data_IF_950675543668
#
_entry.id   IF_950675543668
#
_cell.length_a   1.000
_cell.length_b   1.000
_cell.length_c   1.000
_cell.angle_alpha   90.00
_cell.angle_beta   90.00
_cell.angle_gamma   90.00
#
_symmetry.space_group_name_H-M   'P 1'
#
loop_
_entity.id
_entity.type
_entity.pdbx_description
1 polymer ?
#
# COMPACT_ATOMS: atom_id res chain seq x y z
N UNK A 1 30.74 81.93 3.81
CA UNK A 1 29.16 81.53 3.02
C UNK A 1 29.67 81.03 1.62
N UNK A 2 29.99 79.98 1.38
CA UNK A 2 28.70 79.29 0.70
C UNK A 2 29.21 77.65 1.04
N UNK A 3 28.64 76.27 1.33
CA UNK A 3 29.14 75.61 1.42
C UNK A 3 28.61 74.37 0.32
N UNK A 4 29.37 73.16 -0.43
CA UNK A 4 28.32 72.64 -1.29
C UNK A 4 29.00 71.21 -1.26
N UNK A 5 28.32 70.12 -0.55
CA UNK A 5 28.86 68.92 -0.64
C UNK A 5 29.23 67.78 -1.91
N UNK A 6 29.58 66.58 -1.95
CA UNK A 6 29.62 65.37 -3.06
C UNK A 6 28.64 65.01 -2.61
N UNK A 7 27.89 63.94 -4.00
CA UNK A 7 26.31 63.29 -4.00
C UNK A 7 27.62 61.71 -3.27
N UNK A 8 26.60 61.34 -2.37
CA UNK A 8 26.63 59.80 -2.04
C UNK A 8 26.04 58.80 -3.14
N UNK A 9 26.47 57.87 -3.68
CA UNK A 9 26.00 56.52 -4.89
C UNK A 9 25.10 55.81 -3.20
N UNK A 10 23.87 55.38 -3.86
CA UNK A 10 22.86 55.19 -3.02
C UNK A 10 23.05 53.36 -3.08
N UNK A 11 24.02 52.30 -2.65
CA UNK A 11 24.59 50.88 -2.92
C UNK A 11 23.30 50.33 -2.22
N UNK A 12 22.55 49.46 -3.34
CA UNK A 12 21.26 48.68 -3.58
C UNK A 12 21.28 48.09 -2.30
N UNK A 13 21.00 47.93 -0.99
CA UNK A 13 20.52 46.94 -0.31
C UNK A 13 19.51 45.85 -0.65
N UNK A 14 20.26 44.82 -1.26
CA UNK A 14 19.51 43.56 -1.23
C UNK A 14 18.55 42.84 -0.37
N UNK A 15 17.50 43.07 -0.14
CA UNK A 15 16.64 42.20 0.70
C UNK A 15 17.06 40.88 0.92
N UNK A 16 17.05 40.21 2.19
CA UNK A 16 17.25 38.83 2.45
C UNK A 16 15.74 38.15 2.04
N UNK A 17 15.97 36.83 1.13
CA UNK A 17 14.25 36.47 0.74
C UNK A 17 14.44 35.89 2.14
N UNK A 18 13.12 35.97 3.12
CA UNK A 18 12.61 35.68 4.57
C UNK A 18 12.38 33.85 4.14
N UNK A 19 13.45 33.52 4.67
CA UNK A 19 12.78 31.92 4.68
C UNK A 19 11.80 31.62 5.48
N UNK A 20 11.15 31.01 4.31
CA UNK A 20 9.86 29.80 4.21
C UNK A 20 9.51 29.48 5.66
N UNK A 21 8.25 30.07 6.00
CA UNK A 21 8.18 29.74 7.91
C UNK A 21 7.88 28.32 8.36
N UNK A 22 8.13 28.24 9.56
CA UNK A 22 8.49 26.81 10.18
C UNK A 22 6.75 25.95 10.56
N UNK A 23 6.15 26.74 9.95
CA UNK A 23 4.56 26.47 10.87
C UNK A 23 4.13 25.78 9.74
N UNK A 24 4.25 26.23 7.84
CA UNK A 24 3.70 25.19 7.46
C UNK A 24 3.84 22.86 7.21
N UNK A 25 5.61 23.36 7.93
CA UNK A 25 6.23 22.04 7.92
C UNK A 25 5.38 21.15 9.18
N UNK A 26 5.21 21.75 9.84
CA UNK A 26 4.69 21.39 11.31
C UNK A 26 3.14 20.85 11.11
N UNK A 27 2.06 21.59 9.97
CA UNK A 27 1.11 21.27 9.71
C UNK A 27 1.12 19.64 9.32
N UNK A 28 1.67 19.62 7.62
CA UNK A 28 2.17 18.49 6.45
C UNK A 28 2.66 17.50 7.67
N UNK A 29 3.41 17.46 8.24
CA UNK A 29 3.95 16.04 9.32
C UNK A 29 2.54 15.56 10.19
N UNK A 30 1.99 16.57 10.89
CA UNK A 30 0.67 16.25 11.75
C UNK A 30 -0.57 15.64 11.02
N UNK A 31 -0.46 16.27 9.77
CA UNK A 31 -1.89 15.49 8.79
C UNK A 31 -0.89 14.00 8.15
N UNK A 32 0.32 14.08 7.93
CA UNK A 32 0.42 12.54 7.74
C UNK A 32 0.54 11.62 8.62
N UNK A 33 0.82 11.73 9.67
CA UNK A 33 0.75 11.11 10.61
C UNK A 33 -0.02 10.40 11.34
N UNK A 34 -1.48 11.19 11.36
CA UNK A 34 -2.68 11.07 11.46
C UNK A 34 -3.29 10.29 10.39
N UNK A 35 -3.50 10.55 9.54
CA UNK A 35 -3.19 9.45 8.07
C UNK A 35 -2.82 7.93 7.97
N UNK A 36 -1.33 8.03 7.98
CA UNK A 36 -1.15 6.58 8.59
C UNK A 36 -1.22 5.80 9.66
N UNK A 37 -1.67 6.50 10.96
CA UNK A 37 -2.54 5.89 12.48
C UNK A 37 -3.56 5.39 12.14
N UNK A 38 -4.78 6.94 11.04
CA UNK A 38 -5.97 5.65 10.72
C UNK A 38 -6.02 4.98 9.55
N UNK A 39 -5.33 4.55 9.01
CA UNK A 39 -4.79 3.55 7.70
C UNK A 39 -4.72 2.32 8.78
N UNK A 40 -3.71 2.18 10.06
CA UNK A 40 -3.44 1.00 11.01
C UNK A 40 -4.46 0.76 11.65
N UNK A 41 -5.12 1.86 12.07
CA UNK A 41 -6.56 1.73 12.77
C UNK A 41 -7.52 0.79 11.91
N UNK A 42 -7.34 1.39 10.82
CA UNK A 42 -8.52 0.57 9.65
C UNK A 42 -8.40 -0.78 9.22
N UNK A 43 -6.70 -1.05 9.40
CA UNK A 43 -6.28 -2.23 8.79
C UNK A 43 -6.52 -3.29 10.09
N UNK A 44 -6.23 -2.92 11.23
CA UNK A 44 -6.22 -3.69 11.97
C UNK A 44 -7.93 -3.91 12.37
N UNK A 45 -8.72 -2.87 12.59
CA UNK A 45 -9.96 -3.62 12.18
C UNK A 45 -10.88 -4.39 11.07
N UNK A 46 -10.18 -3.77 10.14
CA UNK A 46 -10.56 -5.18 8.84
C UNK A 46 -9.88 -6.49 9.00
N UNK A 47 -8.64 -6.75 9.79
CA UNK A 47 -8.24 -7.84 10.25
C UNK A 47 -9.52 -8.50 11.34
N UNK A 48 -10.08 -8.32 11.89
CA UNK A 48 -11.22 -8.20 12.53
C UNK A 48 -12.80 -8.74 11.88
N UNK A 49 -13.47 -7.74 10.99
CA UNK A 49 -14.16 -7.69 10.04
C UNK A 49 -13.79 -8.92 9.36
N UNK A 50 -12.89 -9.38 9.05
CA UNK A 50 -12.10 -10.54 8.18
C UNK A 50 -12.57 -11.80 9.32
N UNK A 51 -11.80 -11.98 9.86
CA UNK A 51 -12.62 -12.92 10.89
C UNK A 51 -13.89 -13.12 11.54
N UNK A 52 -14.78 -12.17 11.41
CA UNK A 52 -16.42 -11.85 11.77
C UNK A 52 -17.02 -12.49 10.46
N UNK A 53 -16.61 -11.83 9.19
CA UNK A 53 -17.04 -12.45 8.26
C UNK A 53 -16.64 -14.25 8.35
N UNK A 54 -15.64 -15.14 8.30
CA UNK A 54 -14.92 -16.20 8.52
C UNK A 54 -15.99 -16.64 9.79
N UNK A 55 -16.35 -16.41 10.61
CA UNK A 55 -17.26 -16.79 11.50
C UNK A 55 -18.66 -16.86 10.79
N UNK A 56 -19.03 -15.72 10.87
CA UNK A 56 -20.77 -16.05 9.38
C UNK A 56 -20.58 -16.64 8.74
N UNK A 57 -19.40 -17.48 7.50
CA UNK A 57 -19.40 -18.32 6.91
C UNK A 57 -19.64 -19.24 7.46
N UNK A 58 -18.44 -20.07 8.55
CA UNK A 58 -18.52 -21.19 8.67
C UNK A 58 -19.24 -21.92 9.86
N UNK A 59 -20.14 -20.36 10.54
CA UNK A 59 -21.10 -21.00 11.67
C UNK A 59 -22.33 -21.37 10.51
N UNK A 60 -22.41 -21.14 9.37
CA UNK A 60 -23.38 -21.33 8.47
C UNK A 60 -24.86 -19.50 8.90
N UNK A 61 -24.40 -19.63 9.57
CA UNK A 61 -25.49 -17.83 9.98
C UNK A 61 -25.04 -17.00 8.86
N UNK A 62 -25.22 -17.11 7.49
CA UNK A 62 -24.84 -15.97 6.54
C UNK A 62 -26.11 -15.50 6.12
N UNK A 63 -27.35 -16.10 6.47
CA UNK A 63 -28.52 -16.11 6.01
C UNK A 63 -29.76 -15.94 7.28
N UNK A 64 -29.21 -15.66 8.33
CA UNK A 64 -29.75 -15.13 9.72
C UNK A 64 -30.76 -14.13 9.69
N UNK A 65 -30.09 -13.02 9.07
CA UNK A 65 -30.95 -11.86 8.89
C UNK A 65 -31.24 -11.68 7.32
N UNK A 66 -32.56 -12.20 6.78
CA UNK A 66 -32.59 -12.22 5.61
C UNK A 66 -33.15 -10.80 4.93
N UNK A 67 -32.97 -9.82 5.40
CA UNK A 67 -32.96 -8.60 4.73
C UNK A 67 -32.09 -7.36 4.73
N UNK A 68 -31.52 -6.77 4.03
CA UNK A 68 -30.54 -5.93 3.72
C UNK A 68 -31.16 -4.33 3.24
N UNK A 69 -30.69 -3.14 3.60
CA UNK A 69 -29.61 -2.68 4.45
C UNK A 69 -29.85 -2.70 6.06
N UNK A 70 -31.78 -2.98 6.32
CA UNK A 70 -32.33 -3.78 7.58
C UNK A 70 -31.82 -4.57 8.26
N UNK A 71 -32.05 -4.73 9.22
CA UNK A 71 -31.79 -6.30 10.21
C UNK A 71 -33.46 -6.08 10.54
N UNK A 72 -34.54 -7.15 10.09
CA UNK A 72 -35.67 -7.80 10.25
C UNK A 72 -36.34 -6.45 10.35
N UNK A 73 -36.50 -5.38 9.40
CA UNK A 73 -37.61 -4.14 9.40
C UNK A 73 -36.38 -2.85 10.35
N UNK A 74 -35.89 -3.28 11.43
CA UNK A 74 -35.25 -2.28 11.97
C UNK A 74 -34.16 -1.38 11.43
N UNK A 75 -34.13 -0.05 11.69
CA UNK A 75 -32.67 0.51 11.09
C UNK A 75 -31.17 -0.69 11.84
N UNK A 76 -30.38 -1.14 10.81
CA UNK A 76 -29.10 -1.85 11.09
C UNK A 76 -28.86 -1.54 12.47
N UNK A 77 -28.30 0.02 12.88
CA UNK A 77 -27.75 0.45 14.18
C UNK A 77 -28.65 0.62 15.35
N UNK A 78 -29.86 0.61 15.56
CA UNK A 78 -30.83 0.31 16.35
C UNK A 78 -31.30 -0.90 16.58
N UNK A 79 -31.10 -1.66 15.67
CA UNK A 79 -31.63 -3.48 16.32
C UNK A 79 -31.35 -3.90 17.98
N UNK A 80 -32.46 -4.45 18.61
CA UNK A 80 -32.54 -4.74 19.64
C UNK A 80 -30.95 -5.61 20.04
N UNK A 81 -30.38 -5.09 21.12
CA UNK A 81 -29.01 -6.46 21.64
C UNK A 81 -29.60 -7.43 21.82
N UNK A 82 -30.52 -7.51 22.50
CA UNK A 82 -31.50 -8.64 23.54
C UNK A 82 -31.90 -9.76 22.41
N UNK A 83 -32.19 -9.13 21.42
CA UNK A 83 -32.53 -10.11 20.15
C UNK A 83 -30.71 -10.93 19.35
N UNK A 84 -29.49 -10.10 19.08
CA UNK A 84 -28.81 -10.64 18.62
C UNK A 84 -27.97 -11.91 19.37
N UNK A 85 -28.94 -13.13 19.19
CA UNK A 85 -28.59 -13.99 19.70
C UNK A 85 -28.59 -15.25 18.66
N UNK A 86 -27.39 -16.07 18.59
CA UNK A 86 -27.24 -17.39 17.91
C UNK A 86 -26.53 -16.90 16.22
N UNK A 87 -27.63 -17.25 15.27
CA UNK A 87 -27.05 -16.90 14.22
C UNK A 87 -26.96 -15.76 13.74
N UNK A 88 -27.86 -14.52 14.14
CA UNK A 88 -28.23 -13.09 14.32
C UNK A 88 -26.94 -12.78 14.57
N UNK A 89 -26.61 -13.44 16.16
CA UNK A 89 -25.33 -12.31 16.83
C UNK A 89 -24.70 -12.35 15.93
N UNK A 90 -23.72 -13.52 14.92
CA UNK A 90 -22.71 -13.55 13.97
C UNK A 90 -22.89 -12.75 12.78
N UNK A 91 -23.98 -12.60 12.37
CA UNK A 91 -24.48 -11.86 10.84
C UNK A 91 -24.45 -10.56 11.47
N UNK A 92 -25.20 -10.20 12.76
CA UNK A 92 -25.49 -8.89 12.80
C UNK A 92 -23.79 -7.97 12.93
N UNK A 93 -23.50 -8.92 14.07
CA UNK A 93 -21.67 -7.85 14.26
C UNK A 93 -21.14 -8.09 13.25
N UNK A 94 -21.07 -8.94 12.53
CA UNK A 94 -20.41 -8.73 11.06
C UNK A 94 -20.31 -7.46 10.33
N UNK A 95 -22.37 -7.15 10.19
CA UNK A 95 -23.02 -5.79 9.18
C UNK A 95 -22.31 -4.86 10.15
N UNK A 96 -22.58 -4.27 11.81
CA UNK A 96 -22.12 -3.55 12.46
C UNK A 96 -20.27 -3.14 12.08
N UNK A 97 -19.63 -4.37 12.35
CA UNK A 97 -17.93 -4.31 12.21
C UNK A 97 -17.73 -3.56 11.20
N UNK A 98 -18.55 -4.10 9.62
CA UNK A 98 -18.48 -3.98 8.41
C UNK A 98 -18.95 -2.18 8.05
N UNK A 99 -19.69 -1.49 8.34
CA UNK A 99 -20.23 -0.16 8.69
C UNK A 99 -19.43 0.61 9.49
N UNK A 100 -18.51 0.12 10.38
CA UNK A 100 -17.43 0.80 11.54
C UNK A 100 -15.82 1.00 10.75
N UNK A 101 -15.60 -0.15 9.83
CA UNK A 101 -14.99 -0.56 8.57
C UNK A 101 -15.20 0.93 7.68
N UNK A 102 -16.46 0.77 6.95
CA UNK A 102 -16.51 2.01 6.02
C UNK A 102 -16.23 3.20 6.85
N UNK A 103 -16.69 3.49 7.49
CA UNK A 103 -16.51 4.89 8.30
C UNK A 103 -15.01 5.28 8.67
N UNK A 104 -14.25 4.33 8.91
CA UNK A 104 -13.56 4.68 9.35
C UNK A 104 -12.15 5.00 7.92
N UNK A 105 -12.68 3.98 6.88
CA UNK A 105 -11.88 3.88 5.28
C UNK A 105 -12.57 5.53 5.06
N UNK A 106 -13.45 6.18 5.38
CA UNK A 106 -13.82 7.35 4.53
C UNK A 106 -13.04 8.37 4.95
N UNK A 107 -13.22 8.67 6.90
CA UNK A 107 -11.89 9.39 7.83
C UNK A 107 -10.62 9.07 6.73
N UNK A 108 -10.25 7.59 6.62
CA UNK A 108 -8.83 7.97 6.17
C UNK A 108 -8.78 8.94 4.60
N UNK A 109 -9.65 8.24 3.83
CA UNK A 109 -9.52 8.92 2.40
C UNK A 109 -10.11 10.41 2.28
N UNK A 110 -10.84 10.99 3.65
CA UNK A 110 -10.55 12.33 3.79
C UNK A 110 -9.06 13.04 4.50
N UNK A 111 -8.75 11.88 5.43
CA UNK A 111 -7.13 12.52 5.68
C UNK A 111 -5.91 12.29 4.90
N UNK A 112 -6.27 11.41 3.91
CA UNK A 112 -5.20 11.58 2.61
C UNK A 112 -5.27 12.64 1.74
N UNK A 113 -6.66 13.32 1.59
CA UNK A 113 -7.27 14.32 0.56
C UNK A 113 -5.83 15.38 0.71
N UNK A 114 -5.69 15.69 1.56
CA UNK A 114 -4.86 17.24 1.59
C UNK A 114 -3.05 16.76 0.82
N UNK A 115 -3.10 15.27 1.07
CA UNK A 115 -1.82 14.56 0.71
C UNK A 115 -1.85 14.71 -0.69
N UNK A 116 -2.67 14.62 -1.38
CA UNK A 116 -2.92 15.28 -3.32
C UNK A 116 -1.99 13.60 -3.68
N UNK A 117 -2.16 13.78 -5.22
CA UNK A 117 -1.44 12.92 -6.02
C UNK A 117 -1.63 11.58 -5.89
N UNK A 118 -1.29 10.15 -5.48
CA UNK A 118 -1.24 8.75 -5.49
C UNK A 118 -1.79 9.10 -4.61
N UNK A 119 -1.51 9.37 -3.35
CA UNK A 119 -2.15 9.18 -1.90
C UNK A 119 -3.42 9.41 -1.94
N UNK A 120 -3.64 10.70 -2.14
CA UNK A 120 -5.29 10.80 -2.69
C UNK A 120 -6.32 9.75 -3.09
N UNK A 121 -5.04 9.63 -4.01
CA UNK A 121 -6.35 8.67 -5.06
C UNK A 121 -6.55 7.12 -4.37
N UNK A 122 -5.21 6.54 -3.53
CA UNK A 122 -5.40 5.47 -3.19
C UNK A 122 -6.98 5.58 -2.25
N UNK A 123 -6.90 6.68 -1.35
CA UNK A 123 -7.77 6.69 -0.31
C UNK A 123 -9.03 6.73 -0.83
N UNK A 124 -9.31 7.44 -2.48
CA UNK A 124 -10.83 7.46 -3.09
C UNK A 124 -10.82 5.92 -3.56
N UNK A 125 -9.88 5.14 -3.88
CA UNK A 125 -10.07 3.74 -4.39
C UNK A 125 -10.67 3.15 -3.24
N UNK A 126 -9.96 3.45 -1.85
CA UNK A 126 -10.37 3.17 -0.64
C UNK A 126 -11.50 2.95 -0.18
N UNK A 127 -12.12 3.89 -0.63
CA UNK A 127 -13.97 4.34 -0.25
C UNK A 127 -14.60 3.92 -1.07
N UNK A 128 -14.47 3.89 -2.39
CA UNK A 128 -15.38 3.09 -3.37
C UNK A 128 -15.01 1.50 -3.37
N UNK A 129 -13.79 0.74 -2.80
CA UNK A 129 -13.78 -0.55 -2.95
C UNK A 129 -14.75 -0.80 -1.42
N UNK A 130 -14.85 -0.33 -0.42
CA UNK A 130 -15.39 -0.40 0.86
C UNK A 130 -17.19 -0.02 0.45
N UNK A 131 -17.47 0.66 -0.04
CA UNK A 131 -18.76 1.31 -0.71
C UNK A 131 -19.35 -0.50 -1.51
N UNK A 132 -18.41 -0.69 -2.86
CA UNK A 132 -18.65 -1.80 -3.00
C UNK A 132 -18.78 -2.82 -2.57
N UNK A 133 -17.98 -3.22 -1.61
CA UNK A 133 -18.07 -4.72 -0.36
C UNK A 133 -19.41 -4.46 0.19
N UNK A 134 -19.85 -3.23 0.91
CA UNK A 134 -21.13 -3.15 1.55
C UNK A 134 -22.26 -3.31 0.62
N UNK A 135 -22.34 -2.89 -0.80
CA UNK A 135 -23.41 -3.66 -1.27
C UNK A 135 -23.18 -4.86 -1.92
N UNK A 136 -22.29 -5.22 -2.12
CA UNK A 136 -21.81 -7.06 -2.30
C UNK A 136 -22.22 -8.22 -1.40
N UNK A 137 -21.64 -7.33 -0.39
CA UNK A 137 -22.11 -8.22 1.18
C UNK A 137 -23.75 -8.08 1.46
N UNK A 138 -24.34 -7.30 1.22
CA UNK A 138 -25.82 -6.87 0.96
C UNK A 138 -26.85 -7.75 -0.02
N UNK A 139 -26.51 -7.68 -1.16
CA UNK A 139 -26.55 -8.43 -2.20
C UNK A 139 -26.52 -9.64 -2.30
N UNK A 140 -25.49 -10.04 -1.57
CA UNK A 140 -25.30 -11.73 -1.45
C UNK A 140 -26.35 -12.52 -0.67
N UNK A 141 -27.04 -11.65 0.63
CA UNK A 141 -27.80 -12.17 1.65
C UNK A 141 -28.83 -11.93 0.66
N UNK A 142 -29.51 -10.82 -0.16
CA UNK A 142 -31.07 -11.23 -0.70
C UNK A 142 -31.16 -11.68 -1.67
N UNK A 143 -30.02 -11.67 -2.46
CA UNK A 143 -30.22 -12.67 -3.52
C UNK A 143 -29.52 -14.16 -4.11
N UNK A 144 -29.01 -14.63 -2.60
CA UNK A 144 -28.78 -16.20 -2.00
C UNK A 144 -27.51 -16.54 -3.29
N UNK A 145 -26.69 -15.70 -3.41
CA UNK A 145 -25.90 -16.13 -4.38
C UNK A 145 -24.60 -16.46 -3.79
N UNK A 146 -24.04 -17.43 -4.04
CA UNK A 146 -22.72 -18.14 -3.65
C UNK A 146 -21.62 -17.48 -4.56
N UNK A 147 -21.70 -17.41 -5.91
CA UNK A 147 -20.70 -16.28 -6.76
C UNK A 147 -20.54 -15.12 -6.49
N UNK A 148 -21.30 -14.20 -5.63
CA UNK A 148 -21.50 -12.61 -5.19
C UNK A 148 -20.56 -13.38 -3.32
N UNK A 149 -20.49 -14.19 -2.91
CA UNK A 149 -20.18 -14.63 -1.40
C UNK A 149 -18.41 -14.70 -2.19
N UNK A 150 -18.10 -16.01 -3.47
CA UNK A 150 -16.89 -15.77 -3.33
C UNK A 150 -16.23 -14.26 -4.14
N UNK A 151 -16.90 -13.75 -4.77
CA UNK A 151 -16.08 -12.23 -5.42
C UNK A 151 -16.18 -11.50 -4.12
N UNK A 152 -17.27 -11.19 -2.89
CA UNK A 152 -17.32 -10.55 -2.23
C UNK A 152 -15.78 -11.10 -1.06
N UNK A 153 -15.90 -12.15 -0.50
CA UNK A 153 -14.75 -12.52 0.19
C UNK A 153 -13.15 -12.28 -0.78
N UNK A 154 -12.94 -12.76 -2.07
CA UNK A 154 -12.03 -12.00 -2.42
C UNK A 154 -11.97 -10.43 -2.96
N UNK A 155 -12.79 -9.94 -2.78
CA UNK A 155 -12.52 -8.38 -3.04
C UNK A 155 -12.34 -7.90 -1.49
N UNK A 156 -12.87 -8.24 -0.28
CA UNK A 156 -12.22 -8.00 1.06
C UNK A 156 -10.75 -8.45 1.30
N UNK A 157 -10.09 -9.66 0.48
CA UNK A 157 -9.12 -9.58 0.54
C UNK A 157 -8.29 -8.82 -0.45
N UNK A 158 -8.29 -8.45 -1.56
CA UNK A 158 -8.18 -7.09 -2.16
C UNK A 158 -8.11 -5.98 -1.85
N UNK A 159 -8.71 -5.44 -1.02
CA UNK A 159 -8.89 -4.19 0.54
C UNK A 159 -7.85 -4.83 1.54
N UNK A 160 -8.11 -5.45 2.08
CA UNK A 160 -7.22 -5.86 3.30
C UNK A 160 -5.68 -5.02 2.37
N UNK A 161 -4.95 -5.67 1.35
CA UNK A 161 -3.82 -5.55 0.39
C UNK A 161 -3.74 -3.94 0.09
N UNK A 162 -4.82 -3.45 -0.17
CA UNK A 162 -4.91 -1.83 -0.40
C UNK A 162 -4.38 -1.20 0.94
N UNK A 163 -5.18 -1.21 1.88
CA UNK A 163 -5.18 -0.92 3.13
C UNK A 163 -3.51 -1.24 3.80
N UNK A 164 -3.05 -2.38 3.48
CA UNK A 164 -1.80 -2.62 3.99
C UNK A 164 -0.78 -1.91 2.77
N UNK A 165 -0.91 -1.27 1.60
CA UNK A 165 -0.33 -0.42 0.84
C UNK A 165 -0.34 0.86 1.47
N UNK A 166 -1.55 1.29 1.49
CA UNK A 166 -1.65 2.63 2.22
C UNK A 166 -1.08 3.01 3.28
N UNK A 167 -0.72 1.94 4.52
CA UNK A 167 -0.24 1.91 5.47
C UNK A 167 1.51 2.02 5.58
N UNK A 168 1.86 1.32 4.19
CA UNK A 168 3.12 1.72 3.89
C UNK A 168 3.53 3.11 3.32
N UNK A 169 2.29 3.43 2.54
CA UNK A 169 2.86 4.89 1.71
C UNK A 169 2.51 5.91 2.23
N UNK A 170 1.54 6.07 3.42
CA UNK A 170 1.36 7.34 4.29
C UNK A 170 2.55 7.21 5.52
N UNK A 171 3.65 5.97 5.73
CA UNK A 171 4.58 6.24 6.74
C UNK A 171 5.54 6.77 6.93
N UNK A 172 6.18 7.19 7.54
CA UNK A 172 8.07 7.61 7.23
C UNK A 172 8.82 6.58 6.67
N UNK A 173 8.33 5.61 6.56
CA UNK A 173 9.47 4.69 5.84
C UNK A 173 9.28 5.04 4.34
N UNK A 174 8.18 4.99 3.67
CA UNK A 174 8.07 5.41 2.40
C UNK A 174 9.01 6.75 1.86
N UNK A 175 9.22 7.41 2.74
CA UNK A 175 10.17 8.57 2.85
C UNK A 175 11.61 8.45 2.37
N UNK A 176 12.19 6.90 2.66
CA UNK A 176 13.37 6.27 2.46
C UNK A 176 13.25 5.29 1.12
N UNK A 177 13.51 5.61 0.45
CA UNK A 177 13.75 4.33 -0.93
C UNK A 177 14.72 3.39 -0.20
N UNK A 178 14.84 2.14 -0.37
CA UNK A 178 15.51 0.73 -0.64
C UNK A 178 15.89 1.00 -1.89
N UNK A 179 17.25 1.35 -1.75
CA UNK A 179 18.00 1.97 -3.22
C UNK A 179 19.09 0.14 -3.68
N UNK A 180 18.75 0.16 -5.02
CA UNK A 180 19.74 -0.67 -5.52
C UNK A 180 18.76 -1.68 -5.38
N UNK A 181 17.50 -1.90 -5.17
CA UNK A 181 16.96 -3.24 -5.22
C UNK A 181 16.98 -3.46 -6.62
N UNK A 182 17.73 -5.80 -7.54
CA UNK A 182 17.80 -5.74 -8.49
C UNK A 182 16.23 -6.10 -9.11
N UNK A 183 15.83 -5.73 -10.56
CA UNK A 183 14.84 -5.64 -10.75
C UNK A 183 14.40 -6.96 -11.08
N UNK A 184 14.63 -8.39 -11.23
CA UNK A 184 14.11 -9.47 -10.45
C UNK A 184 13.97 -9.95 -9.09
N UNK A 185 14.32 -9.02 -8.39
CA UNK A 185 13.70 -8.97 -7.10
C UNK A 185 12.08 -8.49 -7.09
N UNK A 186 12.31 -6.92 -7.64
CA UNK A 186 11.09 -6.86 -7.39
C UNK A 186 10.05 -7.31 -8.94
N UNK A 187 10.37 -8.16 -9.52
CA UNK A 187 9.07 -9.11 -10.35
C UNK A 187 8.49 -10.05 -9.24
N UNK A 188 9.60 -10.78 -8.98
CA UNK A 188 9.66 -11.88 -8.27
C UNK A 188 8.46 -11.25 -6.78
N UNK A 189 8.96 -10.43 -6.30
CA UNK A 189 7.80 -9.79 -5.08
C UNK A 189 6.57 -9.59 -5.76
N UNK A 190 6.42 -9.18 -6.96
CA UNK A 190 4.76 -8.76 -7.08
C UNK A 190 4.59 -9.73 -7.63
N UNK A 191 4.60 -11.27 -8.25
CA UNK A 191 4.21 -12.39 -8.49
C UNK A 191 4.31 -13.29 -7.63
N UNK A 192 4.84 -12.95 -6.16
CA UNK A 192 4.81 -13.49 -5.01
C UNK A 192 3.15 -13.12 -4.82
N UNK A 193 3.00 -11.23 -4.66
CA UNK A 193 1.27 -11.37 -4.59
C UNK A 193 0.81 -11.37 -4.88
N UNK A 194 0.61 -11.70 -6.51
CA UNK A 194 -0.05 -11.95 -7.42
C UNK A 194 -0.70 -13.62 -7.03
N UNK A 195 0.54 -14.34 -6.89
CA UNK A 195 0.68 -15.91 -6.72
C UNK A 195 -0.98 -16.10 -5.36
N UNK A 196 -0.08 -15.46 -3.87
CA UNK A 196 -1.19 -15.02 -2.78
C UNK A 196 -2.60 -14.87 -2.99
N UNK A 197 -2.41 -14.06 -3.82
CA UNK A 197 -4.30 -13.44 -4.27
C UNK A 197 -4.58 -14.19 -4.57
N UNK A 198 -4.65 -14.88 -5.80
CA UNK A 198 -4.62 -16.12 -6.47
C UNK A 198 -4.94 -17.40 -5.54
N UNK A 199 -4.53 -17.57 -4.74
CA UNK A 199 -4.26 -18.63 -3.33
C UNK A 199 -5.62 -18.45 -2.73
N UNK A 200 -5.82 -17.07 -2.31
CA UNK A 200 -7.00 -17.06 -1.54
C UNK A 200 -8.24 -17.05 -2.30
N UNK A 201 -8.26 -16.54 -3.65
CA UNK A 201 -9.47 -16.81 -4.45
C UNK A 201 -9.64 -18.30 -4.38
N UNK A 202 -8.29 -19.37 -4.33
CA UNK A 202 -8.97 -20.56 -5.13
C UNK A 202 -9.53 -21.06 -3.35
N UNK A 203 -8.72 -19.93 -2.43
CA UNK A 203 -9.57 -21.14 -1.20
C UNK A 203 -11.26 -20.38 -0.94
N UNK A 204 -11.35 -19.41 -1.27
CA UNK A 204 -13.08 -19.17 -1.48
C UNK A 204 -13.42 -19.77 -2.81
N UNK A 205 -13.40 -20.38 -3.70
CA UNK A 205 -14.00 -21.54 -4.72
C UNK A 205 -13.69 -22.91 -3.91
N UNK A 206 -12.44 -23.35 -2.84
CA UNK A 206 -12.38 -24.08 -1.93
C UNK A 206 -13.87 -24.20 -1.21
N UNK A 207 -13.80 -23.22 -0.58
CA UNK A 207 -14.92 -23.17 0.56
C UNK A 207 -16.40 -22.81 -0.02
N UNK A 208 -16.81 -22.30 -1.18
CA UNK A 208 -18.23 -22.48 -1.84
C UNK A 208 -18.60 -23.80 -2.83
N UNK A 209 -17.95 -24.01 -3.34
CA UNK A 209 -17.67 -24.95 -4.78
C UNK A 209 -16.55 -26.17 -4.86
N UNK A 210 -15.87 -26.69 -3.47
CA UNK A 210 -15.61 -27.41 -3.65
C UNK A 210 -14.13 -27.65 -3.78
N UNK A 211 -13.37 -27.15 -4.63
CA UNK A 211 -12.03 -27.07 -5.68
C UNK A 211 -11.04 -27.03 -4.90
N UNK A 212 -10.87 -28.51 -4.15
CA UNK A 212 -9.80 -28.58 -3.63
C UNK A 212 -8.24 -28.23 -4.39
N UNK A 213 -8.24 -29.30 -5.11
CA UNK A 213 -7.17 -29.05 -6.09
C UNK A 213 -6.53 -28.10 -6.38
N UNK A 214 -7.47 -27.08 -7.16
CA UNK A 214 -7.17 -25.57 -7.21
C UNK A 214 -6.49 -25.10 -5.81
N UNK A 215 -6.64 -25.32 -4.75
CA UNK A 215 -6.13 -24.93 -3.60
C UNK A 215 -5.01 -26.06 -3.74
N UNK A 216 -5.12 -26.47 -3.53
CA UNK A 216 -3.45 -27.33 -3.26
C UNK A 216 -2.65 -27.15 -4.27
N UNK A 217 -2.83 -27.11 -5.39
CA UNK A 217 -2.11 -26.83 -6.53
C UNK A 217 -1.17 -25.06 -6.51
N UNK A 218 -2.14 -24.06 -6.27
CA UNK A 218 -2.24 -22.57 -6.06
C UNK A 218 -1.01 -22.41 -4.60
N UNK A 219 -0.99 -23.38 -3.27
CA UNK A 219 -0.17 -23.55 -2.44
C UNK A 219 0.97 -24.00 -2.71
N UNK A 220 1.40 -24.88 -3.42
CA UNK A 220 2.75 -25.23 -4.18
C UNK A 220 3.34 -24.09 -4.64
N UNK A 221 2.67 -23.18 -5.68
CA UNK A 221 3.28 -22.11 -6.22
C UNK A 221 3.05 -21.20 -5.16
N UNK A 222 2.28 -20.89 -4.06
CA UNK A 222 3.01 -20.07 -3.06
C UNK A 222 4.17 -20.10 -2.11
N UNK A 223 4.14 -21.41 -1.91
CA UNK A 223 5.21 -22.22 -0.97
C UNK A 223 6.68 -22.46 -2.38
N UNK A 224 6.45 -22.16 -3.16
CA UNK A 224 7.68 -22.06 -4.07
C UNK A 224 8.31 -20.41 -4.27
N UNK A 225 7.36 -19.68 -4.18
CA UNK A 225 7.63 -18.62 -4.77
C UNK A 225 8.45 -17.31 -3.64
N UNK A 226 7.19 -17.36 -2.53
CA UNK A 226 7.23 -16.46 -1.80
C UNK A 226 8.43 -16.46 -0.38
N UNK A 227 8.84 -17.91 -0.68
CA UNK A 227 10.50 -18.42 0.47
C UNK A 227 11.89 -17.49 -0.44
N UNK A 228 11.30 -17.36 -2.14
CA UNK A 228 12.56 -16.91 -2.83
C UNK A 228 12.60 -15.48 -2.61
N UNK A 229 11.41 -14.96 -2.04
CA UNK A 229 11.42 -13.13 -1.83
C UNK A 229 12.28 -13.09 -0.83
N UNK A 230 11.54 -13.82 0.11
CA UNK A 230 12.33 -13.75 1.84
C UNK A 230 13.86 -13.95 1.97
N UNK A 231 14.45 -15.17 1.13
CA UNK A 231 15.42 -15.18 1.02
C UNK A 231 16.45 -13.87 0.41
N UNK A 232 15.90 -13.51 -0.60
CA UNK A 232 16.54 -12.23 -1.18
C UNK A 232 16.23 -10.10 0.10
N UNK A 233 15.47 -11.04 0.56
CA UNK A 233 15.09 -9.01 1.19
C UNK A 233 15.58 -9.33 2.66
N UNK A 234 15.49 -10.61 3.57
CA UNK A 234 15.77 -11.05 5.25
C UNK A 234 17.32 -10.13 5.48
N UNK A 235 18.05 -10.67 4.61
CA UNK A 235 19.60 -10.24 4.57
C UNK A 235 19.77 -8.59 4.34
N UNK A 236 19.02 -7.77 3.53
CA UNK A 236 19.57 -6.74 2.90
C UNK A 236 19.56 -5.91 3.96
N UNK A 237 19.68 -5.87 5.12
CA UNK A 237 20.03 -4.73 6.59
C UNK A 237 18.59 -3.67 5.97
N UNK A 238 17.36 -3.19 5.16
CA UNK A 238 16.61 -2.48 5.14
C UNK A 238 15.43 -2.89 6.19
N UNK A 239 15.70 -1.75 6.71
CA UNK A 239 14.78 -1.46 8.47
C UNK A 239 13.31 -1.57 8.47
N UNK A 240 12.79 -2.29 6.85
CA UNK A 240 10.99 -2.62 6.63
C UNK A 240 11.24 -3.82 6.02
N UNK A 241 12.11 -4.14 4.98
CA UNK A 241 12.26 -5.19 4.12
C UNK A 241 12.83 -6.30 4.84
N UNK A 242 13.72 -6.34 5.56
CA UNK A 242 14.38 -7.29 6.34
C UNK A 242 13.28 -8.23 7.60
N UNK A 243 12.52 -7.00 8.46
CA UNK A 243 11.88 -7.64 9.36
C UNK A 243 10.66 -8.23 8.92
N UNK A 244 10.06 -7.76 8.11
CA UNK A 244 8.59 -8.34 6.93
C UNK A 244 9.19 -9.30 6.54
N UNK A 245 10.19 -9.62 5.71
CA UNK A 245 10.36 -10.91 5.25
C UNK A 245 10.87 -12.26 6.22
N UNK A 246 11.26 -11.87 7.20
CA UNK A 246 11.16 -12.69 8.19
C UNK A 246 10.36 -13.45 9.09
N UNK A 247 9.20 -12.49 8.90
CA UNK A 247 7.61 -12.28 9.89
C UNK A 247 7.03 -13.14 8.85
N UNK A 248 7.60 -13.02 7.56
CA UNK A 248 6.79 -13.30 6.76
C UNK A 248 6.75 -15.29 6.27
N UNK A 249 8.23 -15.22 6.52
CA UNK A 249 8.34 -16.56 6.52
C UNK A 249 7.73 -17.70 7.92
N UNK A 250 7.96 -17.19 8.97
CA UNK A 250 6.65 -17.57 9.93
C UNK A 250 5.59 -17.53 9.97
N UNK A 251 5.09 -16.24 9.05
CA UNK A 251 3.67 -16.99 8.67
C UNK A 251 3.48 -17.97 7.58
N UNK A 252 4.36 -17.93 6.91
CA UNK A 252 4.07 -18.97 5.80
C UNK A 252 4.06 -20.23 6.71
N UNK A 253 5.25 -20.72 7.53
CA UNK A 253 5.02 -22.06 8.72
C UNK A 253 3.70 -22.14 9.20
N UNK A 254 3.07 -20.98 9.54
CA UNK A 254 1.55 -21.18 10.03
C UNK A 254 0.50 -21.26 9.67
N UNK A 255 0.75 -21.03 8.07
CA UNK A 255 -0.19 -21.22 7.34
C UNK A 255 -0.23 -22.31 6.86
N UNK A 256 0.80 -22.87 6.38
CA UNK A 256 1.14 -24.45 6.07
C UNK A 256 0.23 -25.33 7.54
N UNK A 257 0.48 -25.12 8.55
CA UNK A 257 0.34 -25.92 10.06
C UNK A 257 -1.40 -25.65 10.36
N UNK A 258 -1.62 -24.53 9.95
CA UNK A 258 -3.00 -24.16 9.53
C UNK A 258 -4.17 -24.95 8.53
N UNK A 259 -3.29 -24.82 7.42
CA UNK A 259 -4.23 -25.55 6.30
C UNK A 259 -4.54 -26.83 6.15
N UNK A 260 -2.66 -27.90 6.86
CA UNK A 260 -3.04 -29.02 6.83
C UNK A 260 -4.10 -28.92 8.02
N UNK A 261 -4.12 -28.44 8.82
CA UNK A 261 -4.77 -29.12 10.14
C UNK A 261 -6.41 -28.88 9.67
N UNK A 262 -6.58 -27.58 9.33
CA UNK A 262 -8.10 -27.38 8.26
C UNK A 262 -8.55 -28.68 7.46
N UNK A 263 -7.56 -29.21 6.79
CA UNK A 263 -7.41 -30.19 5.49
C UNK A 263 -7.91 -31.38 6.69
N UNK A 264 -7.08 -31.95 7.22
CA UNK A 264 -7.39 -32.98 8.48
C UNK A 264 -8.72 -33.04 9.00
N UNK A 265 -8.71 -31.75 9.27
CA UNK A 265 -10.15 -31.90 10.52
C UNK A 265 -11.47 -31.32 9.32
N UNK A 266 -11.44 -31.87 8.32
CA UNK A 266 -12.18 -31.19 7.49
C UNK A 266 -12.78 -32.36 6.68
N UNK A 267 -11.54 -33.31 6.16
CA UNK A 267 -11.33 -34.14 4.74
C UNK A 267 -10.85 -35.41 5.24
N UNK A 268 -10.62 -35.95 6.13
CA UNK A 268 -10.43 -37.03 7.09
C UNK A 268 -10.98 -37.35 8.15
N UNK A 269 -11.16 -38.77 8.38
CA UNK A 269 -11.56 -39.86 9.84
C UNK A 269 -10.73 -39.33 10.71
N UNK A 270 -9.53 -38.53 10.38
CA UNK A 270 -8.59 -38.50 11.75
C UNK A 270 -9.49 -37.94 12.64
N UNK A 271 -9.02 -38.28 14.06
CA UNK A 271 -9.73 -37.15 15.24
C UNK A 271 -8.65 -36.50 15.89
N UNK A 272 -9.20 -35.16 15.59
CA UNK A 272 -8.51 -33.92 16.34
C UNK A 272 -9.29 -33.53 17.52
N UNK A 273 -8.39 -33.25 18.42
CA UNK A 273 -8.74 -32.25 20.06
C UNK A 273 -9.70 -31.29 19.85
N UNK A 274 -10.31 -30.88 20.39
CA UNK A 274 -11.12 -29.97 20.39
C UNK A 274 -12.77 -29.44 19.89
N UNK A 275 -12.96 -30.85 19.14
CA UNK A 275 -14.07 -31.16 18.58
C UNK A 275 -14.86 -29.75 17.28
N UNK A 276 -15.70 -29.19 17.85
CA UNK A 276 -16.36 -28.17 17.08
C UNK A 276 -15.71 -26.88 17.08
N UNK A 277 -15.40 -26.32 18.21
CA UNK A 277 -14.42 -25.52 18.23
C UNK A 277 -13.10 -25.42 17.27
N UNK A 278 -12.32 -26.48 17.09
CA UNK A 278 -11.37 -26.85 16.28
C UNK A 278 -11.64 -26.91 14.93
N UNK A 279 -12.47 -26.72 14.38
CA UNK A 279 -13.45 -27.16 13.00
C UNK A 279 -14.20 -25.44 12.82
N UNK A 280 -14.16 -25.07 13.79
CA UNK A 280 -14.08 -22.91 13.38
C UNK A 280 -12.76 -22.20 13.40
N UNK A 281 -11.96 -22.51 14.44
CA UNK A 281 -11.13 -21.53 14.38
C UNK A 281 -9.87 -22.24 13.46
N UNK A 282 -9.32 -23.02 12.64
CA UNK A 282 -8.63 -23.63 12.41
C UNK A 282 -9.06 -22.86 11.02
N UNK A 283 -10.11 -23.07 9.92
CA UNK A 283 -10.90 -21.86 8.90
C UNK A 283 -9.95 -20.58 9.11
N UNK A 284 -10.81 -20.12 10.16
CA UNK A 284 -10.74 -18.78 10.59
C UNK A 284 -9.26 -18.21 10.62
N UNK A 285 -8.42 -18.71 11.55
CA UNK A 285 -7.34 -18.29 11.83
C UNK A 285 -6.10 -18.54 10.22
N UNK A 286 -6.36 -19.78 9.49
CA UNK A 286 -6.60 -19.42 8.26
C UNK A 286 -6.28 -18.64 7.43
N UNK A 287 -7.55 -18.20 7.18
CA UNK A 287 -8.20 -17.01 6.56
C UNK A 287 -7.16 -16.03 6.96
N UNK A 288 -7.12 -15.39 8.48
CA UNK A 288 -6.61 -14.52 8.56
C UNK A 288 -4.87 -14.33 8.35
N UNK A 289 -4.41 -15.22 9.00
CA UNK A 289 -2.97 -15.07 8.21
C UNK A 289 -2.71 -15.22 6.92
N UNK A 290 -3.21 -15.79 5.95
CA UNK A 290 -3.54 -15.81 4.73
C UNK A 290 -3.55 -14.31 4.23
N UNK A 291 -4.44 -13.63 4.51
CA UNK A 291 -4.69 -12.18 4.67
C UNK A 291 -3.52 -11.48 4.96
N UNK A 292 -2.50 -11.60 6.49
CA UNK A 292 -1.62 -11.22 6.98
C UNK A 292 -0.39 -11.46 5.92
N UNK A 293 -0.31 -12.29 5.27
CA UNK A 293 0.83 -13.21 4.05
C UNK A 293 0.61 -12.00 3.19
N UNK A 294 -0.71 -11.83 2.44
CA UNK A 294 -0.77 -10.91 1.51
C UNK A 294 -0.32 -9.22 1.56
N UNK A 295 -1.12 -8.94 2.78
CA UNK A 295 -0.35 -7.84 2.88
C UNK A 295 1.31 -7.29 3.17
N UNK A 296 1.82 -8.50 3.72
CA UNK A 296 3.18 -8.41 3.74
C UNK A 296 3.91 -8.65 2.31
N UNK A 297 3.26 -9.29 1.39
CA UNK A 297 4.15 -9.56 -0.02
C UNK A 297 3.77 -8.06 -0.32
N UNK A 298 2.91 -7.45 -0.45
CA UNK A 298 2.26 -6.27 -0.97
C UNK A 298 3.41 -5.37 -0.45
N UNK A 299 3.53 -4.87 1.05
CA UNK A 299 4.19 -4.17 1.51
C UNK A 299 5.78 -4.19 0.69
N UNK A 300 6.27 -5.80 0.78
CA UNK A 300 7.59 -5.88 0.16
C UNK A 300 7.73 -5.39 -1.53
N UNK A 301 6.67 -5.83 -2.31
CA UNK A 301 6.70 -5.63 -3.43
C UNK A 301 6.49 -3.80 -3.56
N UNK A 302 6.08 -2.83 -2.90
CA UNK A 302 6.06 -1.63 -3.02
C UNK A 302 7.18 -1.11 -2.62
N UNK A 303 8.10 -1.92 -1.38
CA UNK A 303 9.03 -1.47 -0.67
C UNK A 303 10.31 -1.38 -1.72
N UNK A 304 10.55 -2.83 -2.41
CA UNK A 304 11.42 -3.23 -3.02
C UNK A 304 11.26 -2.15 -4.68
N UNK A 305 10.06 -1.62 -4.77
CA UNK A 305 9.72 -0.58 -6.17
C UNK A 305 9.82 1.11 -6.07
N UNK A 306 10.58 1.12 -4.32
CA UNK A 306 10.62 2.80 -3.90
C UNK A 306 11.25 3.66 -5.02
N UNK A 307 10.61 4.08 -5.95
CA UNK A 307 11.12 5.75 -6.61
C UNK A 307 11.34 6.42 -6.04
N UNK A 308 12.13 7.43 -5.40
CA UNK A 308 12.18 8.61 -4.77
C UNK A 308 10.90 9.98 -5.20
N UNK A 309 10.46 10.10 -3.85
CA UNK A 309 9.47 10.83 -3.80
C UNK A 309 9.93 11.82 -5.04
N UNK A 310 9.49 12.51 -5.98
CA UNK A 310 9.95 13.13 -6.68
C UNK A 310 9.79 14.84 -5.64
N UNK A 311 10.92 15.21 -5.45
CA UNK A 311 11.01 16.68 -5.24
C UNK A 311 10.65 17.31 -6.13
N UNK A 312 9.16 17.84 -5.97
CA UNK A 312 8.66 18.60 -6.77
C UNK A 312 9.15 19.89 -5.98
N UNK A 313 9.58 21.15 -6.73
CA UNK A 313 9.44 22.43 -6.41
C UNK A 313 10.51 22.98 -5.70
N UNK A 314 11.92 23.36 -5.61
CA UNK A 314 12.88 23.43 -5.34
C UNK A 314 14.45 23.45 -6.32
N UNK A 315 14.21 23.46 -7.49
CA UNK A 315 15.82 23.46 -8.47
C UNK A 315 14.85 24.67 -9.33
N UNK A 316 15.20 25.86 -8.93
CA UNK A 316 15.74 26.47 -9.79
C UNK A 316 16.98 26.64 -10.29
N UNK A 317 17.21 26.52 -11.86
CA UNK A 317 17.90 26.63 -12.95
C UNK A 317 19.02 26.98 -12.22
N UNK A 318 19.73 27.02 -12.00
CA UNK A 318 21.25 28.24 -11.64
C UNK A 318 21.87 28.64 -13.19
N UNK A 319 20.56 29.27 -13.60
CA UNK A 319 21.17 30.06 -14.84
C UNK A 319 22.02 30.74 -15.07
N UNK A 320 23.20 30.53 -15.40
CA UNK A 320 24.42 30.90 -15.47
C UNK A 320 24.64 32.58 -16.41
N UNK A 321 24.64 33.47 -15.21
CA UNK A 321 24.48 35.12 -15.73
C UNK A 321 26.20 34.58 -15.82
N UNK A 322 26.88 34.96 -16.65
CA UNK A 322 28.17 35.09 -16.42
C UNK A 322 28.23 34.75 -17.98
N UNK A 323 28.03 35.88 -19.30
CA UNK A 323 28.18 36.15 -20.49
C UNK A 323 27.20 37.64 -20.53
N UNK A 324 28.13 38.70 -20.38
CA UNK A 324 27.77 40.02 -20.87
C UNK A 324 28.26 41.29 -20.31
N UNK A 325 29.71 41.20 -19.54
CA UNK A 325 30.25 41.69 -19.00
C UNK A 325 32.10 41.86 -19.87
N UNK A 326 31.78 41.64 -20.87
CA UNK A 326 32.91 41.82 -21.60
C UNK A 326 32.72 42.15 -23.09
N UNK A 327 32.47 43.75 -22.99
CA UNK A 327 32.17 44.61 -23.98
C UNK A 327 32.17 45.94 -24.23
N UNK A 328 33.31 46.17 -23.62
CA UNK A 328 34.04 47.39 -24.32
C UNK A 328 35.35 47.14 -24.64
N UNK A 329 35.23 47.00 -26.15
CA UNK A 329 36.56 46.52 -26.63
C UNK A 329 36.97 48.51 -27.41
N UNK A 330 38.39 48.16 -26.67
CA UNK A 330 39.27 49.65 -26.98
C UNK A 330 39.36 50.00 -28.39
N UNK A 331 38.85 50.75 -29.12
CA UNK A 331 39.13 51.29 -30.35
C UNK A 331 40.85 51.54 -30.02
N UNK A 332 41.79 51.01 -30.92
CA UNK A 332 42.89 51.89 -31.40
C UNK A 332 43.84 50.95 -31.99
N UNK A 333 44.00 51.72 -33.60
CA UNK A 333 45.43 50.87 -34.39
C UNK A 333 45.29 49.88 -34.91
N UNK A 334 45.43 49.77 -36.39
CA UNK A 334 44.95 49.23 -37.71
C UNK A 334 46.21 49.74 -38.32
N UNK A 335 47.76 49.25 -38.35
CA UNK A 335 48.33 49.14 -39.92
C UNK A 335 49.63 48.99 -39.45
N UNK A 336 50.51 48.15 -39.92
CA UNK A 336 50.75 47.50 -41.90
C UNK A 336 51.45 46.49 -41.24
N UNK A 337 51.64 45.31 -42.05
CA UNK A 337 51.97 45.40 -43.65
C UNK A 337 53.67 44.46 -43.89
N UNK A 338 52.91 43.30 -44.25
CA UNK A 338 54.38 42.56 -45.28
C UNK A 338 55.51 42.66 -44.78
N UNK A 339 56.40 41.87 -45.59
CA UNK A 339 56.37 40.29 -46.25
C UNK A 339 57.57 39.26 -45.60
N UNK A 340 57.72 38.16 -46.13
CA UNK A 340 58.38 37.54 -47.05
C UNK A 340 57.74 36.06 -47.36
N UNK A 341 58.11 35.52 -48.39
CA UNK A 341 58.05 34.31 -49.47
C UNK A 341 59.78 33.54 -49.33
N UNK A 342 59.99 32.88 -48.76
CA UNK A 342 61.08 31.70 -49.54
C UNK A 342 60.61 30.50 -48.57
N UNK A 343 60.40 29.28 -49.91
CA UNK A 343 60.77 28.60 -50.79
C UNK A 343 61.62 27.24 -50.51
N UNK A 344 61.43 26.24 -50.98
CA UNK A 344 62.43 25.04 -51.08
C UNK A 344 62.57 23.93 -49.80
N UNK A 345 62.19 22.66 -49.75
CA UNK A 345 62.57 22.01 -50.34
C UNK A 345 62.18 20.41 -50.22
N UNK A 346 62.10 19.35 -50.72
CA UNK A 346 62.24 17.74 -51.05
C UNK A 346 62.78 16.82 -49.41
N UNK A 347 62.44 16.14 -49.29
CA UNK A 347 62.12 14.52 -49.66
C UNK A 347 61.73 13.69 -48.32
N UNK A 348 61.06 12.81 -48.55
CA UNK A 348 60.30 12.17 -47.75
C UNK A 348 61.34 10.52 -47.26
N UNK A 349 60.91 10.07 -46.87
CA UNK A 349 61.82 8.66 -46.14
C UNK A 349 61.37 7.81 -44.63
N UNK A 350 60.38 6.77 -44.57
CA UNK A 350 60.45 5.78 -43.86
C UNK A 350 59.04 6.19 -42.91
#
# INVERSE_FOLDING_TARGET
>A
MSTARPSRRKTGCRRPRRPSRPRERGATDRGEAVAHRLALVTLGATSVLILLGGLVTNTGAALAVPDWPSTFGYNMLLFPWARMAGGILYEHSHRLAGAVVGLLTLGLAAALWPAGGRLRWLGVTAAVTVVAQGVLGGLRVVLLEDTLAIVHGSLAQAFFALLSAIALLSSRAAAVPLRGADPAVRRVAFAAAAAVYLQIVFGALLTHAGWLWLHVGGALAVFAVVPSVTARLRGTGDPVAAPIARVLLVLLGLQLLLGVGTFLARFTAIWIPGGQTTLLVLPLAHRLVGSLILGAVVVLALRVSGHPRSAAASRVPAMTLDVMASGERGRGAQELGHPQSAAASRTPLQ
#
